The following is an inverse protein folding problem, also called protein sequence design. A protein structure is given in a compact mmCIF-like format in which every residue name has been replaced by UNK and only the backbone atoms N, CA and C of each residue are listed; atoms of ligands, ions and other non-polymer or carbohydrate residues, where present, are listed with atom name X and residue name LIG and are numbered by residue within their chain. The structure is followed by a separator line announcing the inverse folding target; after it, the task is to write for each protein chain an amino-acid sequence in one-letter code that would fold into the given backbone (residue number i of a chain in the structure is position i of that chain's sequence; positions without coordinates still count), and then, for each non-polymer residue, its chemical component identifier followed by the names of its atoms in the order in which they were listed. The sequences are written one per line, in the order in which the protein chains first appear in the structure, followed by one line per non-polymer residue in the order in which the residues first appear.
data_IF_039510930812
#
_entry.id   IF_039510930812
#
_cell.length_a   1.000
_cell.length_b   1.000
_cell.length_c   1.000
_cell.angle_alpha   90.00
_cell.angle_beta   90.00
_cell.angle_gamma   90.00
#
_symmetry.space_group_name_H-M   'P 1'
#
loop_
_entity.id
_entity.type
_entity.pdbx_description
1 polymer ?
#
# COMPACT_ATOMS: atom_id res chain seq x y z
N UNK A 1 -31.40 0.80 31.58
CA UNK A 1 -30.85 2.68 31.23
C UNK A 1 -30.47 3.51 32.54
N UNK A 2 -29.79 3.10 33.33
CA UNK A 2 -29.28 3.69 34.39
C UNK A 2 -27.61 3.87 34.51
N UNK A 3 -26.89 3.61 33.59
CA UNK A 3 -25.77 3.48 33.19
C UNK A 3 -24.93 4.79 32.88
N UNK A 4 -25.69 5.43 31.85
CA UNK A 4 -25.40 6.66 31.08
C UNK A 4 -25.46 7.82 31.94
N UNK A 5 -25.98 7.98 32.98
CA UNK A 5 -26.08 9.22 33.55
C UNK A 5 -25.06 9.41 34.52
N UNK A 6 -24.49 8.44 34.93
CA UNK A 6 -23.70 8.26 36.17
C UNK A 6 -22.28 8.98 35.83
N UNK A 7 -21.60 8.71 34.15
CA UNK A 7 -20.44 9.06 33.73
C UNK A 7 -20.34 10.60 33.59
N UNK A 8 -21.64 10.96 33.34
CA UNK A 8 -21.70 12.59 32.86
C UNK A 8 -22.29 13.57 34.07
N UNK A 9 -22.44 13.08 35.21
CA UNK A 9 -22.15 14.11 36.22
C UNK A 9 -21.08 14.49 36.98
N UNK A 10 -20.11 14.11 36.55
CA UNK A 10 -18.79 14.58 37.03
C UNK A 10 -18.33 15.40 35.99
N UNK A 11 -18.81 15.78 34.94
CA UNK A 11 -18.35 16.81 34.04
C UNK A 11 -19.01 17.90 33.91
N UNK A 12 -19.92 18.03 34.30
CA UNK A 12 -20.95 19.05 34.70
C UNK A 12 -20.48 19.70 36.06
N UNK A 13 -19.65 21.09 36.40
CA UNK A 13 -19.50 21.58 37.27
C UNK A 13 -20.67 22.37 37.03
N UNK A 14 -22.07 22.94 38.14
CA UNK A 14 -22.63 23.81 37.89
C UNK A 14 -22.98 25.48 37.33
N UNK A 15 -22.15 25.40 36.76
CA UNK A 15 -21.43 27.05 36.24
C UNK A 15 -21.23 27.04 34.52
N UNK A 16 -21.48 25.69 34.26
CA UNK A 16 -20.99 25.84 32.78
C UNK A 16 -20.02 25.74 31.54
N UNK A 17 -19.13 25.83 32.82
CA UNK A 17 -17.68 25.88 32.77
C UNK A 17 -16.64 24.55 32.92
N UNK A 18 -16.14 24.75 31.68
CA UNK A 18 -15.21 23.44 31.03
C UNK A 18 -14.29 23.59 31.97
N UNK A 19 -13.73 22.30 32.86
CA UNK A 19 -12.60 22.11 33.75
C UNK A 19 -11.35 22.49 32.76
N UNK A 20 -10.11 22.90 32.09
CA UNK A 20 -9.18 23.33 31.82
C UNK A 20 -8.59 21.31 31.72
N UNK A 21 -8.42 20.69 32.42
CA UNK A 21 -7.98 19.41 32.35
C UNK A 21 -9.03 18.87 31.99
N UNK A 22 -10.37 18.71 31.14
CA UNK A 22 -10.97 17.95 30.46
C UNK A 22 -10.85 18.91 28.84
N UNK A 23 -9.99 19.75 28.65
CA UNK A 23 -10.01 20.57 27.51
C UNK A 23 -8.67 20.10 27.22
N UNK A 24 -7.96 19.56 28.27
CA UNK A 24 -6.36 18.64 27.89
C UNK A 24 -6.51 17.58 27.47
N UNK A 25 -7.56 16.70 28.05
CA UNK A 25 -8.28 15.59 28.08
C UNK A 25 -8.96 14.94 26.11
N UNK A 26 -9.72 16.35 26.41
CA UNK A 26 -10.39 15.84 25.01
C UNK A 26 -9.06 16.06 24.25
N UNK A 27 -8.61 17.47 23.64
CA UNK A 27 -7.45 17.32 22.71
C UNK A 27 -6.92 16.28 22.86
N UNK A 28 -6.45 15.54 23.64
CA UNK A 28 -5.14 14.29 23.61
C UNK A 28 -6.27 13.26 22.81
N UNK A 29 -7.60 12.95 23.03
CA UNK A 29 -8.56 11.87 22.67
C UNK A 29 -8.47 12.68 21.12
N UNK A 30 -8.50 13.64 20.47
CA UNK A 30 -8.79 14.20 19.03
C UNK A 30 -7.39 13.39 18.69
N UNK A 31 -6.14 13.96 19.09
CA UNK A 31 -4.68 13.70 18.53
C UNK A 31 -4.60 11.91 18.41
N UNK A 32 -4.66 11.47 19.29
CA UNK A 32 -4.73 10.15 19.54
C UNK A 32 -5.62 9.11 18.44
N UNK A 33 -7.23 9.76 17.99
CA UNK A 33 -8.00 9.27 16.99
C UNK A 33 -7.48 9.87 15.54
N UNK A 34 -6.89 11.09 15.54
CA UNK A 34 -6.16 11.19 14.29
C UNK A 34 -5.21 10.60 13.90
N UNK A 35 -3.95 10.10 14.70
CA UNK A 35 -2.79 9.01 14.58
C UNK A 35 -3.39 7.62 13.95
N UNK A 36 -4.53 7.09 15.15
CA UNK A 36 -4.65 5.92 14.48
C UNK A 36 -5.62 6.02 13.19
N UNK A 37 -6.23 7.32 12.97
CA UNK A 37 -7.09 7.43 11.06
C UNK A 37 -6.34 7.70 10.31
N UNK A 38 -4.74 8.14 10.86
CA UNK A 38 -3.85 7.88 9.70
C UNK A 38 -3.12 6.80 9.57
N UNK A 39 -2.72 6.46 10.62
CA UNK A 39 -2.27 4.85 10.77
C UNK A 39 -3.25 3.89 9.88
N UNK A 40 -4.62 3.97 9.53
CA UNK A 40 -5.45 2.67 9.07
C UNK A 40 -5.04 3.30 7.74
N UNK A 41 -5.36 4.47 7.59
CA UNK A 41 -6.10 4.81 6.08
C UNK A 41 -4.77 5.12 5.03
N UNK A 42 -3.31 5.04 6.03
CA UNK A 42 -1.76 5.42 5.08
C UNK A 42 -0.79 4.00 5.39
N UNK A 43 -0.54 4.11 6.36
CA UNK A 43 0.73 3.04 6.85
C UNK A 43 0.12 1.75 6.86
N UNK A 44 -0.73 1.30 7.40
CA UNK A 44 -1.26 -0.42 7.15
C UNK A 44 -1.45 -0.55 5.79
N UNK A 45 -2.30 0.16 4.57
CA UNK A 45 -2.43 -0.08 3.37
C UNK A 45 -1.33 -0.33 2.76
N UNK A 46 -0.02 1.08 2.81
CA UNK A 46 1.06 0.84 2.51
C UNK A 46 1.83 -0.52 2.44
N UNK A 47 2.54 -0.26 3.94
CA UNK A 47 3.25 -1.96 4.47
C UNK A 47 2.30 -2.94 3.72
N UNK A 48 0.91 -3.69 3.67
CA UNK A 48 0.13 -4.78 2.98
C UNK A 48 0.73 -4.64 1.52
N UNK A 49 0.74 -3.74 0.39
CA UNK A 49 1.25 -4.35 -0.56
C UNK A 49 2.29 -4.03 -1.05
N UNK A 50 3.20 -3.19 -0.28
CA UNK A 50 4.57 -3.39 -0.10
C UNK A 50 5.49 -4.69 0.01
N UNK A 51 4.81 -5.10 0.96
CA UNK A 51 4.72 -6.77 1.42
C UNK A 51 4.30 -7.40 0.35
N UNK A 52 3.45 -7.51 -0.88
CA UNK A 52 2.96 -8.17 -1.60
C UNK A 52 3.84 -8.24 -2.89
N UNK A 53 4.32 -6.52 -3.25
CA UNK A 53 4.81 -6.32 -4.07
C UNK A 53 6.04 -7.06 -3.84
N UNK A 54 6.88 -7.09 -2.45
CA UNK A 54 8.10 -7.67 -2.36
C UNK A 54 8.26 -9.53 -2.66
N UNK A 55 7.05 -9.77 -2.00
CA UNK A 55 6.65 -11.34 -2.35
C UNK A 55 6.88 -11.37 -3.93
N UNK A 56 5.89 -10.49 -4.91
CA UNK A 56 6.20 -10.55 -6.49
C UNK A 56 7.91 -10.86 -7.07
N UNK A 57 8.16 -9.75 -6.38
CA UNK A 57 9.83 -9.55 -6.96
C UNK A 57 10.52 -10.50 -6.38
N UNK A 58 10.50 -11.45 -5.18
CA UNK A 58 11.23 -12.73 -4.90
C UNK A 58 10.60 -13.48 -5.45
N UNK A 59 9.50 -13.52 -6.22
CA UNK A 59 9.27 -14.34 -7.54
C UNK A 59 9.62 -14.44 -8.12
N UNK A 60 10.10 -13.00 -9.19
CA UNK A 60 10.55 -12.76 -10.16
C UNK A 60 12.21 -13.17 -10.06
N UNK A 61 12.83 -12.65 -8.75
CA UNK A 61 13.96 -12.77 -8.40
C UNK A 61 14.25 -14.39 -8.81
N UNK A 62 13.30 -15.62 -8.29
CA UNK A 62 13.92 -17.24 -8.49
C UNK A 62 13.18 -17.03 -10.17
N UNK A 63 12.63 -16.82 -10.33
CA UNK A 63 12.28 -17.49 -11.84
C UNK A 63 12.99 -16.91 -12.96
N UNK A 64 13.74 -15.75 -12.63
CA UNK A 64 13.96 -14.52 -13.57
C UNK A 64 13.34 -13.68 -14.90
N UNK A 65 12.02 -14.00 -14.04
CA UNK A 65 11.29 -13.00 -14.61
C UNK A 65 9.48 -13.45 -14.00
N UNK A 66 8.57 -12.88 -14.52
CA UNK A 66 7.34 -13.03 -14.18
C UNK A 66 6.35 -13.82 -15.00
N UNK A 67 5.59 -14.77 -14.78
CA UNK A 67 4.72 -15.35 -15.58
C UNK A 67 3.43 -14.31 -15.71
N UNK A 68 2.48 -14.29 -16.83
CA UNK A 68 1.36 -13.92 -16.86
C UNK A 68 0.30 -14.58 -15.75
N UNK A 69 0.31 -15.52 -15.62
CA UNK A 69 -0.19 -16.22 -13.98
C UNK A 69 0.05 -15.56 -13.00
N UNK A 70 0.99 -15.70 -12.69
CA UNK A 70 2.05 -14.81 -11.58
C UNK A 70 1.74 -13.53 -11.63
N UNK A 71 1.47 -12.38 -12.15
CA UNK A 71 1.26 -11.24 -12.41
C UNK A 71 -0.72 -11.11 -12.46
N UNK A 72 -1.23 -12.15 -12.97
CA UNK A 72 -2.51 -12.09 -13.08
C UNK A 72 -3.29 -12.60 -11.32
N UNK A 73 -2.37 -13.46 -10.74
CA UNK A 73 -2.29 -13.81 -9.14
C UNK A 73 -2.67 -12.71 -8.06
N UNK A 74 -1.62 -12.07 -9.11
CA UNK A 74 -1.24 -10.58 -7.98
C UNK A 74 -2.12 -9.96 -8.36
N UNK A 75 -2.97 -9.29 -9.54
CA UNK A 75 -3.64 -8.68 -9.58
C UNK A 75 -4.98 -8.44 -9.11
N UNK A 76 -5.20 -10.58 -8.60
CA UNK A 76 -6.46 -10.81 -8.22
C UNK A 76 -6.47 -10.45 -6.62
N UNK A 77 -5.22 -10.88 -6.40
CA UNK A 77 -5.03 -10.80 -4.89
C UNK A 77 -5.04 -9.31 -4.10
N UNK A 78 -4.06 -8.72 -4.97
CA UNK A 78 -4.18 -7.50 -4.61
C UNK A 78 -5.46 -6.23 -4.92
N UNK A 79 -6.24 -6.62 -5.87
CA UNK A 79 -7.71 -6.07 -6.21
C UNK A 79 -8.67 -6.40 -5.57
N UNK A 80 -8.58 -7.67 -4.42
CA UNK A 80 -9.57 -7.94 -3.20
C UNK A 80 -9.12 -7.05 -2.00
N UNK A 81 -8.29 -6.40 -1.61
CA UNK A 81 -7.94 -5.32 -0.49
C UNK A 81 -8.79 -4.05 -0.90
N UNK A 82 -9.78 -3.71 0.42
CA UNK A 82 -10.56 -2.53 0.47
C UNK A 82 -10.45 -1.43 -0.10
N UNK A 83 -9.03 -0.66 0.07
CA UNK A 83 -8.06 0.17 -0.29
C UNK A 83 -7.92 0.46 -1.49
N UNK A 84 -7.80 -0.60 -2.41
CA UNK A 84 -7.77 -0.53 -3.93
C UNK A 84 -8.94 -0.05 -4.83
N UNK A 85 -8.70 1.16 -5.40
CA UNK A 85 -9.95 1.71 -6.47
C UNK A 85 -9.69 0.57 -7.53
N UNK A 86 -10.25 -0.10 -8.59
CA UNK A 86 -10.30 -0.60 -9.32
C UNK A 86 -11.01 0.41 -10.26
N UNK A 87 -12.07 1.28 -10.00
CA UNK A 87 -13.08 2.37 -10.78
C UNK A 87 -12.21 3.32 -11.33
N UNK A 88 -11.11 3.57 -10.90
CA UNK A 88 -10.08 4.79 -10.83
C UNK A 88 -8.69 4.47 -11.65
N UNK A 89 -8.85 2.82 -12.05
CA UNK A 89 -7.59 2.69 -12.99
C UNK A 89 -7.22 1.01 -12.78
N UNK A 90 -6.60 0.89 -13.86
CA UNK A 90 -5.94 -0.90 -13.61
C UNK A 90 -4.33 -0.98 -12.59
N UNK A 91 -4.51 -1.96 -12.30
CA UNK A 91 -3.37 -2.32 -11.50
C UNK A 91 -2.21 -2.34 -12.52
N UNK A 92 -1.04 -1.90 -12.86
CA UNK A 92 0.27 -1.98 -13.80
C UNK A 92 1.21 -2.70 -13.37
N UNK A 93 1.40 -3.65 -13.61
CA UNK A 93 2.76 -4.11 -13.24
C UNK A 93 3.51 -4.07 -14.80
N UNK A 94 4.85 -3.67 -14.27
CA UNK A 94 6.01 -3.16 -15.56
C UNK A 94 7.25 -3.90 -15.02
N UNK A 95 7.93 -4.67 -15.63
CA UNK A 95 9.11 -5.22 -15.09
C UNK A 95 10.33 -5.37 -16.20
N UNK A 96 11.64 -5.06 -15.98
CA UNK A 96 12.42 -4.73 -17.28
C UNK A 96 14.11 -5.08 -16.88
N UNK A 97 14.53 -5.23 -17.54
CA UNK A 97 16.29 -5.03 -17.32
C UNK A 97 16.82 -4.22 -17.21
N UNK A 98 17.49 -3.23 -16.71
CA UNK A 98 18.12 -1.85 -16.43
C UNK A 98 19.11 -1.77 -17.82
N UNK A 99 20.14 -2.80 -17.72
CA UNK A 99 20.98 -2.24 -19.06
C UNK A 99 20.26 -2.32 -20.54
N UNK A 100 19.33 -3.41 -21.01
CA UNK A 100 18.82 -3.26 -21.94
C UNK A 100 17.50 -3.36 -22.09
N UNK A 101 16.42 -2.60 -21.08
CA UNK A 101 15.09 -2.86 -21.22
C UNK A 101 14.25 -3.49 -21.87
N UNK A 102 14.72 -5.01 -21.48
CA UNK A 102 14.42 -6.48 -21.82
C UNK A 102 12.80 -6.72 -21.26
N UNK A 103 11.68 -6.79 -21.74
CA UNK A 103 10.75 -6.98 -20.93
C UNK A 103 10.91 -8.47 -19.85
N UNK A 104 10.32 -8.46 -18.66
CA UNK A 104 10.39 -9.77 -17.76
C UNK A 104 9.50 -10.36 -17.84
N UNK A 105 8.61 -10.19 -18.38
CA UNK A 105 6.99 -10.23 -17.98
C UNK A 105 6.30 -11.26 -19.40
N UNK A 106 5.60 -11.70 -19.08
CA UNK A 106 4.75 -13.05 -19.78
C UNK A 106 6.05 -14.69 -20.05
N UNK A 107 7.33 -14.72 -19.53
CA UNK A 107 7.86 -15.53 -19.30
C UNK A 107 7.74 -16.82 -18.96
N UNK A 108 7.73 -17.91 -19.55
CA UNK A 108 7.28 -19.17 -19.48
C UNK A 108 7.55 -19.90 -18.22
N UNK A 109 6.53 -20.56 -17.66
CA UNK A 109 6.91 -20.97 -16.26
C UNK A 109 8.19 -21.95 -15.78
N UNK A 110 8.99 -21.84 -14.70
CA UNK A 110 10.41 -22.97 -14.33
C UNK A 110 10.57 -24.23 -15.12
N UNK A 111 9.36 -24.67 -15.30
CA UNK A 111 9.40 -26.37 -15.34
C UNK A 111 9.09 -26.58 -16.90
N UNK A 112 9.12 -25.29 -17.67
CA UNK A 112 8.94 -25.38 -18.85
C UNK A 112 9.79 -24.60 -19.68
N UNK A 113 10.43 -25.48 -21.03
CA UNK A 113 11.35 -25.10 -21.72
C UNK A 113 10.90 -23.71 -22.59
N UNK A 114 11.17 -22.73 -22.14
CA UNK A 114 11.25 -20.88 -22.78
C UNK A 114 12.36 -20.41 -22.68
N UNK A 115 12.67 -19.77 -23.69
CA UNK A 115 14.03 -18.71 -23.95
C UNK A 115 14.08 -17.27 -23.38
N UNK A 116 13.00 -17.60 -22.77
CA UNK A 116 12.87 -15.43 -22.35
C UNK A 116 13.21 -15.18 -20.46
N UNK A 117 14.22 -15.60 -20.27
CA UNK A 117 14.28 -15.75 -18.31
C UNK A 117 15.77 -15.09 -18.46
N UNK A 118 15.95 -13.99 -17.58
CA UNK A 118 16.99 -13.28 -17.15
C UNK A 118 17.99 -14.72 -16.33
N UNK A 119 18.98 -15.23 -16.60
CA UNK A 119 20.03 -15.95 -16.25
C UNK A 119 20.83 -15.19 -15.20
N UNK A 120 21.07 -15.60 -14.05
CA UNK A 120 22.10 -15.59 -12.92
C UNK A 120 23.52 -14.43 -13.32
N UNK A 121 24.08 -15.77 -14.89
CA UNK A 121 25.31 -15.48 -15.44
C UNK A 121 25.32 -14.18 -16.34
N UNK A 122 24.25 -13.82 -16.55
CA UNK A 122 23.97 -12.91 -17.66
C UNK A 122 24.13 -11.36 -16.77
N UNK A 123 24.32 -11.35 -15.20
CA UNK A 123 24.80 -10.03 -14.57
C UNK A 123 23.88 -9.23 -14.57
N UNK A 124 22.45 -9.02 -14.95
CA UNK A 124 21.45 -7.92 -15.77
C UNK A 124 20.56 -7.70 -13.88
N UNK A 125 20.44 -6.68 -13.93
CA UNK A 125 19.28 -5.75 -12.79
C UNK A 125 18.10 -6.07 -13.28
N UNK A 126 17.15 -6.37 -12.89
CA UNK A 126 15.32 -6.26 -13.02
C UNK A 126 15.30 -5.55 -12.17
N UNK A 127 14.12 -4.37 -12.73
CA UNK A 127 13.34 -3.49 -11.98
C UNK A 127 11.76 -3.98 -12.23
N UNK A 128 11.61 -3.82 -10.84
CA UNK A 128 9.99 -4.44 -11.23
C UNK A 128 9.33 -2.54 -10.58
N UNK A 129 8.61 -2.64 -11.34
CA UNK A 129 7.48 -1.24 -11.36
C UNK A 129 6.56 -1.61 -11.04
N UNK A 130 5.08 -1.05 -9.61
CA UNK A 130 4.11 -1.88 -9.73
C UNK A 130 3.57 -0.47 -9.43
N UNK A 131 2.46 -0.32 -10.24
CA UNK A 131 1.03 0.88 -9.82
C UNK A 131 0.06 0.70 -9.55
N UNK A 132 -1.08 0.77 -8.39
CA UNK A 132 -1.48 0.54 -7.38
C UNK A 132 -2.98 1.61 -7.51
N UNK A 133 -3.82 1.64 -7.82
CA UNK A 133 -5.17 3.12 -7.97
C UNK A 133 -5.50 2.40 -6.31
N UNK A 134 -5.22 4.12 -5.57
CA UNK A 134 -5.98 4.16 -4.33
C UNK A 134 -7.52 4.95 -3.57
N UNK A 135 -7.78 4.14 -3.20
CA UNK A 135 -9.12 5.15 -2.71
C UNK A 135 -8.88 6.05 -1.94
N UNK A 136 -8.08 7.64 -2.05
CA UNK A 136 -7.52 8.33 -1.11
C UNK A 136 -8.79 9.26 -1.05
N UNK A 137 -9.79 9.04 -1.26
CA UNK A 137 -11.32 10.32 -1.00
C UNK A 137 -11.35 10.62 0.29
N UNK A 138 -11.56 9.72 1.41
CA UNK A 138 -11.44 10.15 2.56
C UNK A 138 -10.11 10.80 3.19
N UNK A 139 -9.10 10.96 2.43
CA UNK A 139 -7.86 11.44 2.57
C UNK A 139 -7.80 12.43 2.52
N UNK A 140 -8.17 12.77 1.54
CA UNK A 140 -7.86 14.29 0.30
C UNK A 140 -8.69 15.37 1.44
N UNK A 141 -9.93 15.28 2.15
CA UNK A 141 -10.59 16.39 2.86
C UNK A 141 -9.86 16.67 4.10
N UNK A 142 -9.11 15.79 4.69
CA UNK A 142 -7.96 15.77 6.38
C UNK A 142 -6.78 16.57 5.52
N UNK A 143 -6.32 16.15 4.26
CA UNK A 143 -4.77 16.20 3.56
C UNK A 143 -5.13 17.95 3.17
N UNK A 144 -6.12 18.32 2.46
CA UNK A 144 -6.39 19.54 2.83
C UNK A 144 -6.46 20.70 3.41
N UNK A 145 -7.43 20.26 5.09
CA UNK A 145 -7.20 20.51 6.12
C UNK A 145 -5.58 21.17 6.69
N UNK A 146 -4.95 20.09 6.19
CA UNK A 146 -3.54 20.41 6.76
C UNK A 146 -2.80 21.04 6.30
N UNK A 147 -3.21 21.94 4.94
CA UNK A 147 -2.37 22.30 3.79
C UNK A 147 -1.72 21.31 2.86
N UNK A 148 -2.13 20.01 3.10
CA UNK A 148 -1.71 19.13 1.69
C UNK A 148 -2.47 19.65 0.78
N UNK A 149 -2.03 19.80 -0.81
CA UNK A 149 -2.90 20.03 -1.77
C UNK A 149 -2.65 18.72 -2.81
N UNK A 150 -1.78 17.93 -2.74
CA UNK A 150 -1.96 16.96 -3.42
C UNK A 150 -1.41 15.43 -2.74
N UNK A 151 -2.51 14.66 -2.94
CA UNK A 151 -2.73 13.22 -1.97
C UNK A 151 -2.15 12.45 -3.77
N UNK A 152 -1.21 11.87 -4.03
CA UNK A 152 -0.91 10.70 -5.02
C UNK A 152 -2.49 10.08 -4.62
N UNK A 153 -3.18 9.95 -6.11
CA UNK A 153 -3.96 8.85 -6.55
C UNK A 153 -3.92 7.54 -6.57
N UNK A 154 -2.24 6.93 -6.54
CA UNK A 154 -1.89 5.50 -6.65
C UNK A 154 -0.64 5.65 -5.74
N UNK A 155 -0.94 3.80 -5.49
CA UNK A 155 0.92 3.71 -4.91
C UNK A 155 1.72 3.12 -6.25
N UNK A 156 2.85 3.34 -5.66
CA UNK A 156 3.85 2.74 -6.50
C UNK A 156 4.91 2.79 -5.67
N UNK A 157 5.25 1.07 -6.15
CA UNK A 157 6.48 0.25 -5.66
C UNK A 157 7.18 0.26 -6.77
N UNK A 158 8.59 0.16 -5.98
CA UNK A 158 9.75 -0.23 -6.99
C UNK A 158 10.64 -0.88 -6.41
N UNK A 159 11.03 -2.03 -7.10
CA UNK A 159 12.26 -2.97 -6.67
C UNK A 159 13.13 -3.57 -7.54
N UNK A 160 14.73 -3.42 -7.34
CA UNK A 160 15.51 -3.74 -8.35
C UNK A 160 16.30 -5.44 -7.48
N UNK A 161 16.18 -6.07 -8.01
CA UNK A 161 17.03 -7.42 -7.64
C UNK A 161 17.93 -8.10 -9.01
N UNK A 162 18.59 -9.18 -8.68
CA UNK A 162 19.22 -9.43 -9.76
C UNK A 162 19.07 -11.32 -9.58
N UNK A 163 18.99 -11.87 -10.63
CA UNK A 163 17.81 -12.77 -10.83
C UNK A 163 18.99 -14.51 -10.20
N UNK A 164 18.44 -15.35 -9.52
CA UNK A 164 19.05 -16.27 -9.10
C UNK A 164 18.82 -17.53 -9.70
N UNK A 165 18.53 -17.57 -11.00
CA UNK A 165 17.76 -18.60 -11.88
C UNK A 165 19.95 -18.92 -12.32
N UNK A 166 20.15 -20.26 -11.85
CA UNK A 166 21.23 -21.00 -12.78
C UNK A 166 20.84 -21.32 -14.68
#
# INVERSE_FOLDING_TARGET
MKIRKKYFSHLKKESGFISIETIFAMSFVIIVFTLCLGFFTFVQPYTQLDREVHVLAQLAQRQGGLTMDDVQFFKERVSAYSFVNLSDGLIQVDAHTIPDDRDVIGVTSLDEAGDEYVRRDEKELIQLVVTIPSHNDILKPVARFLGVSDVSDHYTFKEVFMSDRY
#
